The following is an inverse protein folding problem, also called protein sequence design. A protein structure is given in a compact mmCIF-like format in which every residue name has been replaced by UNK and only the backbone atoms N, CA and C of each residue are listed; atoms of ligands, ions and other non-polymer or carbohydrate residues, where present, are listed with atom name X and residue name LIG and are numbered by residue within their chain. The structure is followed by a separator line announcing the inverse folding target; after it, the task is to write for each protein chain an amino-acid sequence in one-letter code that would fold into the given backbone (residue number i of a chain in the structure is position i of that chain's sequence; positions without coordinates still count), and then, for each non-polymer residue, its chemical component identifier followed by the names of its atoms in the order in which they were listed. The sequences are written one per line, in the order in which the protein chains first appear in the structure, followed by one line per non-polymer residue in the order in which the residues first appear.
data_IF_196273193970
#
_entry.id   IF_196273193970
#
_cell.length_a   1.000
_cell.length_b   1.000
_cell.length_c   1.000
_cell.angle_alpha   90.00
_cell.angle_beta   90.00
_cell.angle_gamma   90.00
#
_symmetry.space_group_name_H-M   'P 1'
#
loop_
_entity.id
_entity.type
_entity.pdbx_description
1 polymer ?
#
# COMPACT_ATOMS: atom_id res chain seq x y z
N UNK A 1 0.39 85.80 -5.97
CA UNK A 1 -0.33 85.28 -6.97
C UNK A 1 0.12 84.24 -7.28
N UNK A 2 -0.95 83.12 -7.47
CA UNK A 2 -1.11 82.23 -6.93
C UNK A 2 -0.81 81.14 -8.72
N UNK A 3 0.20 80.37 -8.70
CA UNK A 3 0.47 79.50 -10.04
C UNK A 3 0.90 78.16 -9.81
N UNK A 4 -0.75 77.93 -10.46
CA UNK A 4 -1.25 76.12 -10.40
C UNK A 4 -0.11 75.27 -11.65
N UNK A 5 0.95 74.38 -11.01
CA UNK A 5 1.56 73.69 -12.49
C UNK A 5 0.62 72.45 -12.30
N UNK A 6 0.37 71.97 -13.78
CA UNK A 6 -0.52 71.02 -13.99
C UNK A 6 0.62 69.51 -14.48
N UNK A 7 0.12 69.02 -13.32
CA UNK A 7 -0.26 67.54 -14.21
C UNK A 7 0.48 66.97 -15.23
N UNK A 8 1.63 65.83 -15.08
CA UNK A 8 1.60 65.01 -16.35
C UNK A 8 2.59 63.45 -15.56
N UNK A 9 1.30 62.76 -15.21
CA UNK A 9 1.36 61.72 -14.83
C UNK A 9 1.78 60.56 -16.63
N UNK A 10 2.82 60.36 -16.20
CA UNK A 10 3.14 59.07 -17.31
C UNK A 10 2.74 58.17 -16.23
N UNK A 11 1.46 57.72 -16.74
CA UNK A 11 1.07 56.38 -16.35
C UNK A 11 1.48 55.62 -17.56
N UNK A 12 2.76 54.94 -17.33
CA UNK A 12 3.40 53.85 -17.72
C UNK A 12 2.31 52.49 -18.13
N UNK A 13 1.76 52.59 -19.04
CA UNK A 13 0.52 50.96 -19.19
C UNK A 13 1.94 50.07 -19.55
N UNK A 14 2.23 49.38 -18.44
CA UNK A 14 2.52 47.62 -18.60
C UNK A 14 1.40 47.45 -19.22
N UNK A 15 1.34 46.94 -20.42
CA UNK A 15 0.43 46.15 -20.66
C UNK A 15 0.73 44.72 -20.23
N UNK A 16 0.21 44.24 -19.21
CA UNK A 16 -0.18 43.09 -18.95
C UNK A 16 -0.97 42.42 -19.91
N UNK A 17 -0.41 41.41 -21.04
CA UNK A 17 -1.43 40.98 -21.76
C UNK A 17 -1.34 39.76 -20.90
N UNK A 18 -2.97 39.77 -20.27
CA UNK A 18 -3.76 38.51 -19.73
C UNK A 18 -3.89 37.68 -21.53
N UNK A 19 -2.70 36.58 -21.49
CA UNK A 19 -2.76 35.67 -21.89
C UNK A 19 -4.46 34.87 -21.62
N UNK A 20 -5.96 35.39 -22.41
CA UNK A 20 -5.93 33.77 -22.48
C UNK A 20 -5.95 33.06 -23.07
N UNK A 21 -5.02 32.08 -22.12
CA UNK A 21 -5.18 30.61 -22.59
C UNK A 21 -6.80 30.25 -22.22
N UNK A 22 -7.19 29.86 -23.53
CA UNK A 22 -8.78 29.30 -23.86
C UNK A 22 -8.05 27.52 -23.45
N UNK A 23 -8.68 27.48 -22.03
CA UNK A 23 -8.20 26.04 -21.42
C UNK A 23 -8.32 24.75 -22.31
N UNK A 24 -7.01 24.57 -23.16
CA UNK A 24 -6.61 23.26 -23.69
C UNK A 24 -7.52 22.28 -23.54
N UNK A 25 -8.77 21.83 -24.05
CA UNK A 25 -9.25 20.51 -23.30
C UNK A 25 -10.15 20.05 -22.31
N UNK A 26 -11.07 20.02 -21.88
CA UNK A 26 -11.63 19.26 -20.78
C UNK A 26 -11.61 17.89 -21.61
N UNK A 27 -10.64 17.47 -21.43
CA UNK A 27 -9.77 15.91 -20.53
C UNK A 27 -10.67 15.56 -19.46
N UNK A 28 -11.75 14.10 -19.97
CA UNK A 28 -12.67 13.83 -18.60
C UNK A 28 -11.51 12.96 -18.19
N UNK A 29 -10.85 13.35 -16.99
CA UNK A 29 -9.94 12.59 -16.56
C UNK A 29 -8.57 13.71 -15.95
N UNK A 30 -8.76 14.05 -14.83
CA UNK A 30 -9.04 13.60 -13.48
C UNK A 30 -9.62 14.41 -12.25
N UNK A 31 -11.09 14.30 -11.60
CA UNK A 31 -10.91 14.19 -10.41
C UNK A 31 -10.16 13.49 -9.43
N UNK A 32 -9.56 14.52 -9.31
CA UNK A 32 -8.27 14.74 -7.45
C UNK A 32 -9.64 14.00 -7.12
N UNK A 33 -9.60 12.75 -6.82
CA UNK A 33 -11.33 12.25 -5.86
C UNK A 33 -10.97 13.08 -4.32
N UNK A 34 -11.89 13.77 -4.27
CA UNK A 34 -12.42 14.49 -2.94
C UNK A 34 -12.23 13.10 -2.11
N UNK A 35 -10.93 13.01 -1.36
CA UNK A 35 -11.39 12.00 -0.14
C UNK A 35 -12.43 12.27 1.14
N UNK A 36 -13.60 11.70 0.45
CA UNK A 36 -14.72 12.59 1.36
C UNK A 36 -15.64 11.23 1.36
N UNK A 37 -15.25 10.01 0.81
CA UNK A 37 -15.81 8.91 2.03
C UNK A 37 -14.82 8.15 3.01
N UNK A 38 -15.58 8.44 4.24
CA UNK A 38 -15.41 8.57 5.25
C UNK A 38 -13.94 7.18 5.46
N UNK A 39 -12.59 7.18 5.49
CA UNK A 39 -11.66 6.35 5.12
C UNK A 39 -12.12 5.69 7.30
N UNK A 40 -12.42 4.38 7.28
CA UNK A 40 -12.42 3.80 8.36
C UNK A 40 -11.45 4.29 9.56
N UNK A 41 -11.75 4.69 10.62
CA UNK A 41 -10.80 4.89 11.75
C UNK A 41 -9.63 3.95 12.35
N UNK A 42 -9.44 2.70 11.35
CA UNK A 42 -8.82 2.14 11.12
C UNK A 42 -7.56 2.24 10.10
N UNK A 43 -8.50 2.41 8.86
CA UNK A 43 -7.60 3.20 7.94
C UNK A 43 -6.76 4.06 8.29
N UNK A 44 -7.49 5.12 9.15
CA UNK A 44 -6.51 6.21 9.42
C UNK A 44 -5.44 6.28 10.43
N UNK A 45 -5.77 5.15 11.47
CA UNK A 45 -4.82 4.79 12.07
C UNK A 45 -3.47 4.02 11.85
N UNK A 46 -3.96 3.49 10.28
CA UNK A 46 -2.44 2.60 9.26
C UNK A 46 -2.41 3.52 8.79
N UNK A 47 -2.95 4.51 8.05
CA UNK A 47 -2.08 5.59 7.33
C UNK A 47 -1.01 6.51 8.16
N UNK A 48 -1.41 6.52 9.29
CA UNK A 48 -0.94 7.57 10.46
C UNK A 48 0.77 6.40 11.05
N UNK A 49 0.28 5.08 11.09
CA UNK A 49 1.66 4.43 11.46
C UNK A 49 2.43 4.24 10.10
N UNK A 50 2.15 4.09 9.04
CA UNK A 50 2.60 4.19 8.06
C UNK A 50 3.43 5.28 7.58
N UNK A 51 2.83 6.64 7.90
CA UNK A 51 3.32 7.95 7.84
C UNK A 51 4.66 7.92 8.52
N UNK A 52 4.45 7.59 9.97
CA UNK A 52 5.47 7.97 10.99
C UNK A 52 6.66 7.13 10.77
N UNK A 53 6.41 5.69 10.17
CA UNK A 53 7.62 5.15 9.96
C UNK A 53 8.07 5.54 8.65
N UNK A 54 7.56 5.89 7.96
CA UNK A 54 8.09 6.72 6.51
C UNK A 54 8.73 7.96 6.73
N UNK A 55 8.57 8.40 7.97
CA UNK A 55 9.18 10.02 8.39
C UNK A 55 10.19 9.19 9.29
N UNK A 56 10.67 8.75 10.20
CA UNK A 56 11.65 8.08 10.58
C UNK A 56 12.64 7.64 9.32
N UNK A 57 11.93 6.80 8.77
CA UNK A 57 13.53 6.14 7.91
C UNK A 57 13.49 7.29 6.69
N UNK A 58 13.06 8.20 6.48
CA UNK A 58 13.31 9.54 4.93
C UNK A 58 13.99 10.58 5.52
N UNK A 59 13.63 10.90 6.92
CA UNK A 59 13.26 12.49 7.63
C UNK A 59 12.61 13.20 6.64
N UNK A 60 11.49 12.92 6.66
CA UNK A 60 9.86 13.76 5.90
C UNK A 60 10.25 14.99 6.46
N UNK A 61 10.19 16.15 5.82
CA UNK A 61 9.86 17.56 6.40
C UNK A 61 8.19 17.48 6.52
N UNK A 62 7.86 18.76 7.59
CA UNK A 62 6.37 18.60 7.66
C UNK A 62 5.78 18.59 6.28
N UNK A 63 5.84 19.19 5.27
CA UNK A 63 4.79 19.77 4.40
C UNK A 63 5.11 18.11 3.12
N UNK A 64 6.19 17.49 3.33
CA UNK A 64 6.30 15.91 2.70
C UNK A 64 5.37 15.04 3.52
N UNK A 65 5.13 14.78 5.08
CA UNK A 65 4.57 13.96 5.59
C UNK A 65 3.11 14.21 5.54
N UNK A 66 2.48 15.38 5.22
CA UNK A 66 1.42 15.75 5.45
C UNK A 66 0.56 15.22 3.89
N UNK A 67 1.82 15.77 2.60
CA UNK A 67 0.93 14.34 1.70
C UNK A 67 1.27 12.86 1.54
N UNK A 68 2.52 12.98 2.17
CA UNK A 68 3.07 10.61 2.15
C UNK A 68 1.05 10.35 3.14
N UNK A 69 0.87 11.19 4.01
CA UNK A 69 -0.45 11.13 4.93
C UNK A 69 -1.51 11.07 3.61
N UNK A 70 -1.41 11.91 3.15
CA UNK A 70 -2.95 11.83 1.75
C UNK A 70 -2.91 10.47 1.06
N UNK A 71 -1.28 10.36 0.47
CA UNK A 71 -1.42 9.38 -0.46
C UNK A 71 -1.86 8.14 0.53
N UNK A 72 -0.98 7.95 1.79
CA UNK A 72 -1.57 6.29 2.22
C UNK A 72 -3.15 6.70 3.03
N UNK A 73 -3.94 7.53 3.05
CA UNK A 73 -5.37 7.47 3.42
C UNK A 73 -5.90 6.96 2.50
N UNK A 74 -5.81 7.52 0.70
CA UNK A 74 -6.07 6.94 -0.16
C UNK A 74 -5.80 6.00 -0.75
N UNK A 75 -4.57 5.36 -0.08
CA UNK A 75 -4.25 3.91 -0.66
C UNK A 75 -5.15 2.78 0.46
N UNK A 76 -5.23 3.12 1.60
CA UNK A 76 -5.88 2.79 2.90
C UNK A 76 -7.75 2.70 2.50
N UNK A 77 -8.61 3.14 2.25
CA UNK A 77 -9.62 3.94 1.45
C UNK A 77 -9.90 2.68 0.55
N UNK A 78 -8.92 2.67 -0.65
CA UNK A 78 -8.78 1.95 -2.39
C UNK A 78 -8.51 0.25 -1.13
N UNK A 79 -7.88 -0.07 -0.59
CA UNK A 79 -7.38 -1.33 0.40
C UNK A 79 -9.11 -2.07 1.09
N UNK A 80 -9.67 -0.75 1.80
CA UNK A 80 -10.57 -1.15 2.17
C UNK A 80 -11.79 -1.68 1.24
N UNK A 81 -12.06 -0.80 0.35
CA UNK A 81 -13.10 -1.40 -1.09
C UNK A 81 -12.53 -2.69 -1.71
N UNK A 82 -11.33 -2.77 -1.88
CA UNK A 82 -11.00 -4.19 -2.17
C UNK A 82 -10.96 -5.19 -1.60
N UNK A 83 -11.00 -5.40 -0.24
CA UNK A 83 -11.07 -5.99 0.66
C UNK A 83 -13.01 -6.53 0.97
N UNK A 84 -13.30 -5.13 0.96
CA UNK A 84 -14.79 -5.58 1.03
C UNK A 84 -15.65 -6.14 -0.56
N UNK A 85 -14.63 -6.40 -1.30
CA UNK A 85 -15.29 -6.73 -2.61
C UNK A 85 -15.58 -8.26 -2.98
N UNK A 86 -16.52 -8.56 -3.65
CA UNK A 86 -16.40 -10.46 -3.77
C UNK A 86 -15.71 -10.39 -4.96
N UNK A 87 -14.52 -10.39 -5.07
CA UNK A 87 -13.16 -10.91 -6.23
C UNK A 87 -13.11 -11.99 -5.88
N UNK A 88 -12.15 -12.93 -6.51
CA UNK A 88 -11.40 -13.91 -6.61
C UNK A 88 -10.28 -13.18 -5.88
N UNK A 89 -9.14 -14.47 -5.56
CA UNK A 89 -7.65 -13.79 -4.68
C UNK A 89 -7.09 -13.77 -5.80
N UNK A 90 -6.92 -14.31 -6.58
CA UNK A 90 -6.11 -13.58 -8.03
C UNK A 90 -5.84 -12.16 -8.48
N UNK A 91 -7.32 -11.91 -8.51
CA UNK A 91 -7.79 -10.66 -8.79
C UNK A 91 -7.38 -9.54 -7.61
N UNK A 92 -7.69 -10.35 -6.57
CA UNK A 92 -7.35 -9.07 -5.44
C UNK A 92 -6.07 -9.14 -4.86
N UNK A 93 -5.06 -9.88 -5.01
CA UNK A 93 -3.77 -9.92 -5.03
C UNK A 93 -3.53 -9.12 -6.20
N UNK A 94 -3.53 -8.88 -7.71
CA UNK A 94 -3.45 -8.20 -8.74
C UNK A 94 -3.41 -6.60 -8.15
N UNK A 95 -4.75 -6.45 -8.01
CA UNK A 95 -5.57 -4.77 -7.62
C UNK A 95 -4.74 -4.41 -6.43
N UNK A 96 -3.93 -5.25 -5.63
CA UNK A 96 -3.22 -4.95 -4.23
C UNK A 96 -1.64 -4.58 -4.89
N UNK A 97 -1.34 -5.45 -5.64
CA UNK A 97 -0.05 -5.02 -6.42
C UNK A 97 0.52 -3.66 -7.29
N UNK A 98 -0.62 -3.23 -7.49
CA UNK A 98 -1.21 -2.44 -8.67
C UNK A 98 -1.37 -1.00 -7.84
N UNK A 99 -2.04 -1.24 -6.96
CA UNK A 99 -2.19 0.06 -5.61
C UNK A 99 -1.20 0.49 -5.34
N UNK A 100 0.48 -0.78 -4.71
CA UNK A 100 0.76 -0.79 -3.94
C UNK A 100 1.96 0.20 -5.08
N UNK A 101 2.16 -0.02 -6.28
CA UNK A 101 2.95 0.22 -7.24
C UNK A 101 2.51 2.05 -7.46
N UNK A 102 1.26 2.15 -7.66
CA UNK A 102 1.02 3.60 -7.77
C UNK A 102 0.87 4.39 -6.66
N UNK A 103 1.16 3.85 -5.42
CA UNK A 103 1.71 4.42 -4.47
C UNK A 103 3.26 4.93 -4.25
N UNK A 104 3.83 3.74 -4.88
CA UNK A 104 5.42 4.22 -4.83
C UNK A 104 5.50 5.15 -5.89
N UNK A 105 4.83 5.34 -6.99
CA UNK A 105 5.12 6.86 -8.03
C UNK A 105 4.67 8.08 -6.99
N UNK A 106 2.80 7.52 -6.29
CA UNK A 106 3.09 8.87 -5.56
C UNK A 106 3.79 9.44 -5.06
N UNK A 107 4.78 8.20 -4.21
CA UNK A 107 5.86 9.26 -3.01
C UNK A 107 7.10 9.63 -3.93
N UNK A 108 6.99 9.20 -5.35
CA UNK A 108 8.41 9.69 -6.15
C UNK A 108 8.49 11.29 -6.30
N UNK A 109 6.97 11.93 -6.52
CA UNK A 109 6.98 13.22 -6.49
C UNK A 109 6.96 13.96 -5.39
N UNK A 110 6.87 13.23 -4.11
CA UNK A 110 7.18 13.82 -2.77
C UNK A 110 8.64 13.91 -2.44
N UNK A 111 9.26 13.10 -2.59
CA UNK A 111 10.32 12.86 -2.15
C UNK A 111 11.65 13.49 -3.15
N UNK A 112 12.35 13.82 -2.14
CA UNK A 112 13.66 14.32 -3.04
C UNK A 112 14.80 13.33 -3.80
N UNK A 113 15.39 13.09 -4.59
CA UNK A 113 16.46 12.18 -4.99
C UNK A 113 17.36 10.85 -3.78
N UNK A 114 17.45 11.40 -2.78
CA UNK A 114 18.02 11.08 -2.27
C UNK A 114 17.42 10.65 -1.16
N UNK A 115 16.08 11.02 -0.51
CA UNK A 115 15.35 10.12 0.06
C UNK A 115 14.64 8.78 -1.05
N UNK A 116 14.81 8.96 -2.53
CA UNK A 116 13.68 7.94 -3.80
C UNK A 116 15.00 6.90 -3.56
N UNK A 117 16.38 7.21 -3.16
CA UNK A 117 17.07 6.14 -3.24
C UNK A 117 17.00 5.29 -1.97
N UNK A 118 17.15 6.13 -0.82
CA UNK A 118 16.68 5.45 0.23
C UNK A 118 15.80 4.20 0.37
N UNK A 119 14.61 5.27 0.10
CA UNK A 119 13.28 4.01 -0.27
C UNK A 119 13.47 3.14 -0.81
N UNK A 120 14.32 2.63 -2.41
CA UNK A 120 14.45 1.96 -2.99
C UNK A 120 15.05 0.59 -1.96
N UNK A 121 16.38 1.17 -1.89
CA UNK A 121 16.97 0.06 -0.65
C UNK A 121 15.89 -0.53 0.46
N UNK A 122 15.46 0.45 1.10
CA UNK A 122 14.70 0.13 2.19
C UNK A 122 13.50 -0.97 1.51
N UNK A 123 13.14 -1.20 0.53
CA UNK A 123 12.04 -2.09 -0.70
C UNK A 123 12.53 -3.50 -0.61
N UNK A 124 13.86 -3.10 -1.12
CA UNK A 124 14.75 -3.62 -1.64
C UNK A 124 15.20 -5.35 -0.96
N UNK A 125 15.36 -4.18 0.82
CA UNK A 125 15.82 -5.22 1.96
C UNK A 125 14.04 -6.08 2.39
N UNK A 126 13.38 -5.40 2.35
CA UNK A 126 11.47 -6.16 2.70
C UNK A 126 11.18 -7.33 1.52
N UNK A 127 11.84 -7.39 0.39
CA UNK A 127 11.49 -7.88 -0.34
C UNK A 127 12.37 -9.66 -0.51
N UNK A 128 13.59 -9.17 0.01
CA UNK A 128 14.99 -10.24 0.17
C UNK A 128 14.57 -11.36 1.48
N UNK A 129 14.02 -10.25 2.32
CA UNK A 129 13.81 -11.00 3.65
C UNK A 129 12.42 -11.90 3.40
N UNK A 130 11.47 -11.35 2.84
CA UNK A 130 10.15 -11.96 2.40
C UNK A 130 10.62 -12.96 1.56
N UNK A 131 11.41 -13.33 0.77
CA UNK A 131 12.04 -14.70 -0.14
C UNK A 131 12.49 -15.23 0.39
N UNK A 132 13.16 -15.70 1.59
CA UNK A 132 13.71 -16.18 2.63
C UNK A 132 12.72 -16.83 3.98
N UNK A 133 12.16 -15.85 3.94
CA UNK A 133 10.71 -16.11 4.61
C UNK A 133 9.91 -17.43 4.05
N UNK A 134 9.44 -17.25 2.38
CA UNK A 134 9.00 -18.02 1.72
C UNK A 134 9.47 -19.39 1.38
N UNK A 135 10.72 -19.05 1.39
CA UNK A 135 10.97 -20.73 1.35
C UNK A 135 11.08 -21.89 2.51
N UNK A 136 11.75 -20.91 3.75
CA UNK A 136 11.47 -21.68 4.91
C UNK A 136 10.00 -21.98 5.30
N UNK A 137 8.89 -21.29 4.88
CA UNK A 137 7.58 -21.89 4.89
C UNK A 137 6.92 -23.14 4.09
N UNK A 138 7.61 -23.11 2.64
CA UNK A 138 7.39 -23.92 1.64
C UNK A 138 7.95 -25.07 2.21
N UNK A 139 9.42 -25.18 3.05
CA UNK A 139 9.77 -26.67 3.07
C UNK A 139 9.03 -26.95 4.73
N UNK A 140 8.89 -26.39 5.46
CA UNK A 140 8.24 -26.78 6.60
C UNK A 140 6.50 -27.00 6.19
N UNK A 141 5.97 -26.44 5.09
CA UNK A 141 5.10 -27.02 4.64
C UNK A 141 4.66 -28.49 4.10
N UNK A 142 5.80 -28.95 3.55
CA UNK A 142 6.41 -30.53 3.12
C UNK A 142 6.69 -31.28 4.55
N UNK A 143 7.27 -30.58 5.36
CA UNK A 143 7.83 -31.15 6.74
C UNK A 143 6.09 -31.96 7.28
N UNK A 144 5.28 -31.16 7.28
CA UNK A 144 4.22 -31.00 8.28
C UNK A 144 3.46 -32.28 7.18
N UNK A 145 3.10 -32.06 5.99
CA UNK A 145 2.60 -32.93 5.21
C UNK A 145 3.22 -34.70 5.41
N UNK A 146 4.45 -34.72 4.95
CA UNK A 146 5.45 -35.85 5.33
C UNK A 146 4.75 -36.58 6.97
N UNK A 147 5.03 -35.66 7.79
CA UNK A 147 4.32 -36.29 9.38
C UNK A 147 3.06 -36.27 9.80
N UNK A 148 1.89 -35.62 8.33
CA UNK A 148 0.34 -36.27 8.92
C UNK A 148 0.09 -37.58 8.04
N UNK A 149 1.53 -37.75 6.81
CA UNK A 149 0.88 -39.10 6.02
C UNK A 149 1.47 -40.17 6.80
N UNK A 150 2.68 -39.81 7.65
CA UNK A 150 3.16 -41.22 8.55
C UNK A 150 2.38 -41.65 9.91
N UNK A 151 1.78 -40.57 10.46
CA UNK A 151 0.63 -40.27 11.75
C UNK A 151 -0.67 -41.65 11.19
N UNK A 152 -0.75 -41.18 9.58
CA UNK A 152 -2.32 -41.94 9.47
C UNK A 152 -1.90 -43.80 9.02
N UNK A 153 -0.67 -43.67 8.70
CA UNK A 153 -0.59 -45.02 8.55
C UNK A 153 0.24 -46.01 9.58
N UNK A 154 0.37 -44.99 10.58
CA UNK A 154 0.30 -45.83 12.10
C UNK A 154 -0.51 -45.85 12.71
N UNK A 155 -2.08 -45.02 12.21
CA UNK A 155 -3.37 -45.63 13.14
C UNK A 155 -3.80 -46.62 12.24
N UNK A 156 -3.46 -47.31 10.93
CA UNK A 156 -4.05 -48.71 10.86
C UNK A 156 -3.53 -49.91 11.21
N UNK A 157 -2.44 -49.49 11.66
CA UNK A 157 -1.65 -51.06 12.27
C UNK A 157 -1.99 -51.27 13.52
N UNK A 158 -2.48 -50.00 14.57
CA UNK A 158 -2.87 -50.01 15.63
C UNK A 158 -4.84 -50.58 15.84
N UNK A 159 -5.25 -49.99 14.76
CA UNK A 159 -6.70 -50.49 14.53
C UNK A 159 -6.72 -52.32 14.64
N UNK A 160 -5.44 -53.20 13.79
CA UNK A 160 -5.46 -54.67 13.45
C UNK A 160 -5.48 -55.27 14.37
N UNK A 161 -4.26 -54.97 15.32
CA UNK A 161 -3.95 -55.43 16.51
C UNK A 161 -4.56 -55.32 17.55
N UNK A 162 -5.57 -54.46 17.70
CA UNK A 162 -6.94 -54.28 18.86
C UNK A 162 -7.79 -55.29 18.45
N UNK A 163 -8.08 -56.04 17.25
CA UNK A 163 -9.21 -57.02 16.82
C UNK A 163 -8.55 -58.49 16.87
N UNK A 164 -7.58 -58.64 16.49
CA UNK A 164 -6.94 -60.21 17.02
C UNK A 164 -7.04 -60.03 18.71
N UNK A 165 -6.19 -59.31 19.52
CA UNK A 165 -6.62 -59.33 21.29
C UNK A 165 -7.77 -59.39 21.46
N UNK A 166 -8.91 -59.51 20.95
CA UNK A 166 -10.39 -59.12 21.19
C UNK A 166 -10.80 -61.16 20.51
N UNK A 167 -10.41 -61.37 19.94
CA UNK A 167 -10.65 -62.67 19.62
C UNK A 167 -10.16 -63.68 20.36
N UNK A 168 -9.32 -63.59 20.61
CA UNK A 168 -8.26 -64.60 21.84
C UNK A 168 -8.88 -64.45 22.86
N UNK A 169 -9.09 -64.03 23.40
CA UNK A 169 -10.11 -63.55 25.08
C UNK A 169 -11.15 -63.85 24.75
N UNK A 170 -11.81 -64.52 23.52
CA UNK A 170 -13.28 -64.50 23.60
C UNK A 170 -12.96 -66.96 23.40
N UNK A 171 -12.01 -66.99 23.18
CA UNK A 171 -12.10 -68.75 23.15
C UNK A 171 -11.26 -69.24 24.65
N UNK A 172 -11.40 -68.53 25.58
CA UNK A 172 -10.97 -68.83 26.87
C UNK A 172 -12.29 -68.69 27.83
#
# INVERSE_FOLDING_TARGET
MKKITILSFLFSFVCITAYTQAPPGSSKEDKKDAVREEVSPQGIQWAKDRTSRASALLNLTPDQEKRVLEVNLRYADRMEKINGSSMDDNTVQKEHDQMFDRRLEEYKSILNPDQQDKLKTYHKELRDDDSTSRLSRTEKKEEIKDKAKEKDMNKEDVKDKKEEKKEEKKSE
#
